data_IF_650876301509
#
_entry.id   IF_650876301509
#
_cell.length_a   1.000
_cell.length_b   1.000
_cell.length_c   1.000
_cell.angle_alpha   90.00
_cell.angle_beta   90.00
_cell.angle_gamma   90.00
#
_symmetry.space_group_name_H-M   'P 1'
#
loop_
_entity.id
_entity.type
_entity.pdbx_description
1 polymer ?
#
# COMPACT_ATOMS: atom_id res chain seq x y z
N UNK A 1 -5.69 -21.20 7.79
CA UNK A 1 -6.12 -20.13 7.31
C UNK A 1 -6.05 -20.63 5.60
N UNK A 2 -7.49 -20.28 5.41
CA UNK A 2 -7.75 -20.70 3.94
C UNK A 2 -6.19 -19.49 2.91
N UNK A 3 -6.48 -19.71 1.89
CA UNK A 3 -6.13 -18.48 0.74
C UNK A 3 -6.36 -16.96 0.85
N UNK A 4 -7.85 -17.22 0.85
CA UNK A 4 -8.41 -16.01 1.23
C UNK A 4 -8.61 -15.14 2.30
N UNK A 5 -8.60 -16.12 3.44
CA UNK A 5 -7.82 -15.38 4.71
C UNK A 5 -6.70 -14.94 5.07
N UNK A 6 -5.28 -15.67 4.05
CA UNK A 6 -4.20 -14.95 4.22
C UNK A 6 -4.06 -13.76 3.71
N UNK A 7 -4.88 -13.47 2.55
CA UNK A 7 -5.08 -12.05 1.38
C UNK A 7 -5.95 -11.31 2.29
N UNK A 8 -6.45 -11.82 3.00
CA UNK A 8 -7.71 -10.88 3.36
C UNK A 8 -6.93 -10.50 5.45
N UNK A 9 -5.88 -11.09 5.70
CA UNK A 9 -5.39 -10.53 6.67
C UNK A 9 -3.82 -9.58 6.33
N UNK A 10 -3.53 -10.02 5.42
CA UNK A 10 -2.33 -9.09 4.54
C UNK A 10 -2.74 -7.51 4.11
N UNK A 11 -3.70 -7.84 3.70
CA UNK A 11 -4.48 -6.57 3.19
C UNK A 11 -4.68 -5.40 3.93
N UNK A 12 -5.27 -6.00 5.57
CA UNK A 12 -5.52 -5.50 6.28
C UNK A 12 -4.17 -4.86 7.11
N UNK A 13 -3.22 -5.86 6.88
CA UNK A 13 -1.98 -5.29 7.92
C UNK A 13 -1.29 -3.85 6.89
N UNK A 14 -0.84 -4.31 5.59
CA UNK A 14 -0.58 -3.12 5.13
C UNK A 14 -1.81 -2.07 5.06
N UNK A 15 -2.96 -2.09 5.08
CA UNK A 15 -3.49 -0.99 4.99
C UNK A 15 -3.79 -0.07 6.86
N UNK A 16 -3.17 -1.07 7.36
CA UNK A 16 -2.89 -0.19 8.94
C UNK A 16 -1.21 0.04 8.87
N UNK A 17 -0.58 0.39 7.87
CA UNK A 17 0.55 0.80 7.77
C UNK A 17 0.20 2.80 7.50
N UNK A 18 -0.52 3.01 6.69
CA UNK A 18 -1.33 4.22 6.02
C UNK A 18 -2.45 4.83 7.51
N UNK A 19 -2.97 3.74 7.76
CA UNK A 19 -4.50 4.24 8.37
C UNK A 19 -4.38 4.59 9.75
N UNK A 20 -3.52 4.05 10.39
CA UNK A 20 -2.84 4.09 11.83
C UNK A 20 -3.31 5.58 12.80
N UNK A 21 -3.78 5.89 13.81
CA UNK A 21 -3.49 7.02 14.65
C UNK A 21 -4.34 8.13 13.72
N UNK A 22 -4.18 9.19 15.05
CA UNK A 22 -5.06 10.42 14.72
C UNK A 22 -4.85 11.12 13.48
N UNK A 23 -3.76 10.94 12.78
CA UNK A 23 -3.48 11.87 11.61
C UNK A 23 -3.19 10.68 10.13
N UNK A 24 -3.97 9.30 10.77
CA UNK A 24 -3.62 8.65 9.64
C UNK A 24 -4.50 8.83 8.21
N UNK A 25 -3.72 7.84 7.16
CA UNK A 25 -4.71 8.60 5.99
C UNK A 25 -6.24 7.17 5.68
N UNK A 26 -7.28 7.61 5.14
CA UNK A 26 -8.71 7.16 4.94
C UNK A 26 -8.19 5.60 4.89
N UNK A 27 -8.66 5.15 5.54
CA UNK A 27 -8.22 3.36 5.08
C UNK A 27 -8.71 2.99 3.58
N UNK A 28 -9.74 3.77 3.08
CA UNK A 28 -10.05 2.92 1.86
C UNK A 28 -8.94 3.79 0.37
N UNK A 29 -8.31 4.78 1.73
CA UNK A 29 -7.37 5.31 -0.06
C UNK A 29 -6.03 4.09 -0.39
N UNK A 30 -6.10 2.76 0.67
CA UNK A 30 -5.33 1.84 0.59
C UNK A 30 -5.87 0.80 -0.12
N UNK A 31 -5.52 0.17 -1.58
CA UNK A 31 -5.75 -0.78 -2.44
C UNK A 31 -4.73 -1.83 -2.44
N UNK A 32 -5.47 -3.27 -2.03
CA UNK A 32 -4.39 -4.25 -2.30
C UNK A 32 -4.93 -5.26 -3.47
N UNK A 33 -3.93 -5.44 -4.27
CA UNK A 33 -4.33 -6.54 -5.54
C UNK A 33 -3.84 -7.01 -5.41
N UNK A 34 -4.06 -9.03 -5.64
CA UNK A 34 -3.39 -10.05 -5.21
C UNK A 34 -3.60 -10.87 -6.67
N UNK A 35 -2.02 -10.78 -7.61
CA UNK A 35 -2.33 -11.29 -9.06
C UNK A 35 -1.41 -12.17 -8.71
N UNK A 36 -2.53 -13.51 -9.20
CA UNK A 36 -1.44 -14.56 -9.22
C UNK A 36 -1.13 -14.62 -10.86
N UNK A 37 0.58 -15.54 -10.60
CA UNK A 37 1.40 -15.57 -12.01
C UNK A 37 0.92 -17.29 -12.35
N UNK A 38 0.57 -17.81 -13.12
CA UNK A 38 0.88 -18.76 -13.87
C UNK A 38 2.31 -19.61 -13.49
N UNK A 39 2.62 -20.88 -12.76
CA UNK A 39 4.04 -21.66 -12.82
C UNK A 39 4.59 -21.38 -14.69
N UNK A 40 6.06 -20.92 -14.65
CA UNK A 40 6.50 -20.80 -15.81
C UNK A 40 6.52 -19.10 -16.20
N UNK A 41 5.62 -18.46 -15.79
CA UNK A 41 5.59 -16.88 -15.95
C UNK A 41 6.24 -16.02 -15.12
N UNK A 42 7.18 -16.52 -14.46
CA UNK A 42 8.03 -15.54 -13.17
C UNK A 42 9.38 -16.09 -13.80
N UNK A 43 10.36 -14.60 -14.24
CA UNK A 43 11.73 -14.96 -14.26
C UNK A 43 12.62 -13.91 -13.34
N UNK A 44 13.84 -14.79 -12.92
CA UNK A 44 14.47 -13.74 -11.68
C UNK A 44 15.91 -14.24 -12.32
N UNK A 45 16.75 -13.25 -13.16
CA UNK A 45 17.82 -13.59 -13.49
C UNK A 45 17.84 -14.36 -14.98
N UNK A 46 16.81 -14.50 -15.92
CA UNK A 46 16.68 -15.70 -16.66
C UNK A 46 15.97 -16.87 -15.98
N UNK A 47 16.22 -17.19 -15.07
CA UNK A 47 15.38 -18.22 -14.05
C UNK A 47 14.29 -18.63 -14.03
N UNK A 48 13.37 -19.53 -14.35
CA UNK A 48 12.00 -19.59 -13.58
C UNK A 48 11.64 -19.85 -11.92
N UNK A 49 11.25 -19.33 -11.17
CA UNK A 49 10.65 -19.32 -9.99
C UNK A 49 9.54 -20.24 -9.77
N UNK A 50 9.71 -21.62 -9.85
CA UNK A 50 8.35 -22.34 -9.69
C UNK A 50 8.76 -23.35 -8.62
N UNK A 51 9.58 -23.47 -8.28
CA UNK A 51 10.13 -24.29 -7.32
C UNK A 51 10.01 -23.23 -6.10
N UNK A 52 10.44 -21.90 -5.95
CA UNK A 52 10.66 -21.31 -4.80
C UNK A 52 9.38 -20.00 -5.44
N UNK A 53 8.45 -20.03 -5.03
CA UNK A 53 7.86 -18.54 -5.33
C UNK A 53 8.46 -17.09 -5.43
N UNK A 54 8.09 -16.60 -6.28
CA UNK A 54 8.57 -15.02 -5.79
C UNK A 54 8.04 -14.00 -6.02
N UNK A 55 7.62 -12.71 -4.69
CA UNK A 55 6.43 -11.78 -4.91
C UNK A 55 6.96 -10.70 -5.10
N UNK A 56 6.47 -10.15 -6.07
CA UNK A 56 6.76 -8.82 -6.59
C UNK A 56 5.76 -7.65 -5.62
N UNK A 57 6.65 -6.98 -5.47
CA UNK A 57 5.58 -5.81 -4.54
C UNK A 57 5.73 -4.32 -5.21
N UNK A 58 4.82 -3.95 -5.93
CA UNK A 58 4.78 -3.04 -6.74
C UNK A 58 3.47 -1.28 -6.22
N UNK A 59 4.56 -0.90 -5.61
CA UNK A 59 3.46 0.44 -4.79
C UNK A 59 3.41 1.35 -5.58
N UNK A 60 2.45 2.14 -5.25
CA UNK A 60 2.18 3.51 -6.05
C UNK A 60 1.82 4.41 -4.76
N UNK A 61 2.27 5.39 -4.74
CA UNK A 61 2.09 6.60 -3.11
C UNK A 61 1.37 8.05 -4.66
N UNK A 62 0.46 8.42 -4.04
CA UNK A 62 0.05 9.47 -4.67
C UNK A 62 -1.29 10.41 -3.51
N UNK A 63 -0.95 9.76 -1.77
CA UNK A 63 -1.82 10.70 -1.65
C UNK A 63 -0.50 11.57 -0.89
N UNK A 64 0.26 11.66 -0.57
CA UNK A 64 2.04 12.27 -0.10
C UNK A 64 2.89 11.73 -0.91
N UNK A 65 3.40 12.51 -1.27
CA UNK A 65 4.73 12.23 -2.13
C UNK A 65 5.86 11.69 -0.65
N UNK A 66 6.94 11.23 -0.84
CA UNK A 66 7.56 10.66 0.00
C UNK A 66 8.75 11.88 0.56
N UNK A 67 8.79 13.01 -0.37
CA UNK A 67 9.30 14.00 -0.28
C UNK A 67 8.82 14.97 0.51
N UNK A 68 7.17 14.97 0.45
CA UNK A 68 6.96 16.28 0.84
C UNK A 68 5.88 15.95 2.25
N UNK A 69 6.95 16.35 3.43
CA UNK A 69 5.70 16.34 4.61
C UNK A 69 6.05 15.35 5.76
N UNK A 70 6.42 13.83 4.62
CA UNK A 70 7.00 12.81 5.66
C UNK A 70 8.58 13.56 6.70
N UNK A 71 8.16 13.88 8.03
CA UNK A 71 9.15 14.11 8.84
C UNK A 71 9.88 12.54 9.61
N UNK A 72 10.61 12.12 8.98
CA UNK A 72 10.88 10.99 9.24
C UNK A 72 12.58 10.65 8.74
N UNK A 73 13.66 11.04 9.16
CA UNK A 73 15.11 11.17 9.36
C UNK A 73 15.61 10.50 7.48
N UNK A 74 14.92 9.43 7.79
CA UNK A 74 15.25 8.46 6.73
C UNK A 74 14.38 7.74 5.92
N UNK A 75 13.32 8.57 5.78
CA UNK A 75 12.01 8.04 5.07
C UNK A 75 12.21 6.48 4.75
N UNK A 76 12.75 6.18 3.40
CA UNK A 76 12.75 5.23 2.71
C UNK A 76 13.00 3.89 3.41
N UNK A 77 13.95 4.18 4.22
CA UNK A 77 14.41 2.87 5.09
C UNK A 77 13.33 2.76 6.36
N UNK A 78 12.93 3.74 6.77
CA UNK A 78 11.73 3.49 7.49
C UNK A 78 10.62 2.63 7.01
N UNK A 79 10.25 3.43 6.39
CA UNK A 79 8.96 2.53 4.92
C UNK A 79 9.25 0.96 4.93
N UNK A 80 10.85 1.49 4.31
CA UNK A 80 10.96 -0.36 3.58
C UNK A 80 10.78 -1.31 4.98
N UNK A 81 11.53 -0.81 6.10
CA UNK A 81 11.54 -1.49 7.36
C UNK A 81 9.72 -2.16 7.64
N UNK A 82 9.08 -1.11 8.07
CA UNK A 82 7.56 -1.39 8.25
C UNK A 82 6.66 -2.30 7.40
N UNK A 83 7.22 -2.09 6.03
CA UNK A 83 6.91 -3.27 4.72
C UNK A 83 7.15 -4.28 4.85
N UNK A 84 8.69 -4.70 5.58
CA UNK A 84 9.06 -5.80 5.69
C UNK A 84 8.70 -6.26 7.11
N UNK A 85 8.59 -5.99 8.04
CA UNK A 85 7.67 -6.28 9.03
C UNK A 85 6.75 -6.90 9.29
N UNK A 86 5.70 -5.94 8.45
CA UNK A 86 4.19 -6.31 7.81
C UNK A 86 4.52 -7.25 7.10
N UNK A 87 4.95 -7.85 6.14
CA UNK A 87 5.40 -9.14 5.20
C UNK A 87 5.55 -10.15 5.87
N UNK A 88 6.47 -9.96 6.55
CA UNK A 88 7.10 -11.29 6.88
C UNK A 88 6.23 -12.35 7.22
N UNK A 89 5.46 -12.24 8.10
CA UNK A 89 4.71 -13.55 8.15
C UNK A 89 4.25 -14.29 6.97
N UNK A 90 3.56 -13.30 6.12
CA UNK A 90 3.38 -13.96 4.77
C UNK A 90 3.81 -14.76 3.55
N UNK A 91 5.00 -14.03 3.60
CA UNK A 91 6.02 -14.03 2.35
C UNK A 91 7.77 -14.57 3.05
N UNK A 92 8.49 -14.02 4.07
CA UNK A 92 9.62 -14.47 4.38
C UNK A 92 9.62 -15.42 5.40
N UNK A 93 8.56 -16.06 6.39
CA UNK A 93 8.67 -16.80 6.45
C UNK A 93 8.13 -17.99 6.11
N UNK A 94 7.40 -18.01 4.79
CA UNK A 94 7.21 -19.09 3.99
C UNK A 94 8.52 -19.60 3.61
N UNK A 95 9.34 -18.41 3.96
CA UNK A 95 10.59 -19.48 2.86
C UNK A 95 10.33 -18.58 1.20
N UNK A 96 9.69 -17.82 0.71
CA UNK A 96 9.14 -17.06 -0.43
C UNK A 96 10.53 -16.24 -0.88
N UNK A 97 11.36 -16.13 -2.06
CA UNK A 97 11.98 -14.46 -2.37
C UNK A 97 10.73 -13.45 -2.44
N UNK A 98 11.43 -12.21 -2.22
CA UNK A 98 11.01 -11.02 -2.84
C UNK A 98 11.45 -9.63 -3.27
N UNK A 99 10.99 -8.75 -4.07
CA UNK A 99 11.18 -7.45 -4.05
C UNK A 99 10.04 -6.60 -4.01
N UNK A 100 10.74 -5.41 -3.44
CA UNK A 100 9.66 -4.21 -3.67
C UNK A 100 9.85 -2.68 -3.79
N UNK A 101 9.19 -1.88 -4.73
CA UNK A 101 9.56 -0.81 -5.01
C UNK A 101 8.40 0.38 -4.74
N UNK A 102 8.91 1.01 -4.98
CA UNK A 102 7.86 2.27 -4.18
C UNK A 102 7.98 3.45 -5.37
N UNK A 103 7.22 3.88 -5.76
CA UNK A 103 6.84 5.45 -6.86
C UNK A 103 5.75 5.80 -6.65
N UNK A 104 6.18 7.23 -6.18
CA UNK A 104 5.31 8.94 -5.96
C UNK A 104 4.90 9.15 -7.39
N UNK A 105 3.54 9.17 -7.94
CA UNK A 105 2.52 9.34 -8.69
C UNK A 105 1.68 10.60 -8.69
N UNK A 106 1.77 11.01 -10.00
CA UNK A 106 0.71 12.32 -9.92
C UNK A 106 -0.52 12.44 -9.66
N UNK A 107 -0.66 13.55 -8.26
CA UNK A 107 -1.97 13.40 -7.08
C UNK A 107 -2.95 14.25 -8.22
N UNK A 108 -2.58 14.79 -9.34
CA UNK A 108 -3.73 15.83 -9.76
C UNK A 108 -4.81 15.04 -10.49
N UNK A 109 -4.59 13.82 -10.93
CA UNK A 109 -5.06 13.09 -11.76
C UNK A 109 -6.07 11.96 -10.51
N UNK A 110 -5.33 11.93 -9.44
CA UNK A 110 -5.84 11.03 -9.12
C UNK A 110 -7.69 11.22 -8.39
N UNK A 111 -8.47 10.25 -8.46
CA UNK A 111 -9.92 10.43 -8.50
C UNK A 111 -10.58 9.29 -7.66
N UNK A 112 -11.12 9.35 -6.77
CA UNK A 112 -12.20 8.10 -6.17
C UNK A 112 -14.11 8.72 -6.36
N UNK A 113 -13.85 7.75 -7.59
CA UNK A 113 -15.73 7.87 -7.62
C UNK A 113 -16.04 8.81 -8.23
N UNK A 114 -14.75 9.77 -9.19
CA UNK A 114 -15.01 10.87 -10.00
C UNK A 114 -14.65 12.19 -8.70
N UNK A 115 -14.32 11.69 -7.83
CA UNK A 115 -14.06 13.08 -6.76
C UNK A 115 -12.47 13.32 -6.66
N UNK A 116 -12.04 14.84 -7.10
CA UNK A 116 -10.60 14.40 -5.99
C UNK A 116 -10.44 14.67 -4.78
N UNK A 117 -9.35 13.79 -4.39
CA UNK A 117 -9.27 13.60 -3.02
C UNK A 117 -8.97 14.84 -1.87
N UNK A 118 -9.36 15.41 -1.07
CA UNK A 118 -8.96 16.73 -0.26
C UNK A 118 -7.71 16.81 0.02
N UNK A 119 -7.05 17.90 0.29
CA UNK A 119 -5.76 18.00 0.83
C UNK A 119 -5.15 17.30 1.76
N UNK A 120 -3.91 17.07 1.63
CA UNK A 120 -3.40 16.12 2.85
C UNK A 120 -3.74 17.08 4.52
N UNK A 121 -4.00 16.36 5.15
CA UNK A 121 -4.11 17.01 6.72
C UNK A 121 -5.53 17.60 6.50
N UNK A 122 -6.36 18.27 5.44
CA UNK A 122 -7.32 18.97 5.90
C UNK A 122 -8.44 18.25 6.76
N UNK A 123 -9.65 19.68 7.24
CA UNK A 123 -10.56 18.97 7.89
C UNK A 123 -11.17 17.74 7.03
N UNK A 124 -11.53 17.78 5.76
CA UNK A 124 -12.17 17.13 4.41
C UNK A 124 -11.32 15.79 4.77
N UNK A 125 -9.96 15.72 4.82
CA UNK A 125 -8.99 13.97 4.62
C UNK A 125 -9.94 13.32 6.09
N UNK A 126 -9.96 14.17 6.92
CA UNK A 126 -10.54 13.81 8.55
C UNK A 126 -12.03 13.05 8.59
N UNK A 127 -12.71 14.18 7.86
CA UNK A 127 -13.98 13.77 7.53
C UNK A 127 -13.85 12.35 6.73
N UNK A 128 -13.44 11.93 5.39
CA UNK A 128 -13.03 10.97 4.61
C UNK A 128 -12.79 9.84 5.38
N UNK A 129 -11.90 10.18 6.06
CA UNK A 129 -11.15 8.94 7.23
C UNK A 129 -12.43 8.68 8.03
N UNK A 130 -12.69 9.33 8.72
CA UNK A 130 -13.68 8.98 9.59
C UNK A 130 -15.31 8.08 9.21
N UNK A 131 -15.12 8.41 7.97
CA UNK A 131 -16.88 8.43 7.32
C UNK A 131 -16.20 6.87 6.47
N UNK A 132 -15.28 6.55 6.07
CA UNK A 132 -14.53 5.45 5.25
C UNK A 132 -15.28 5.30 3.80
N UNK A 133 -15.62 6.51 3.67
CA UNK A 133 -15.96 6.55 2.00
C UNK A 133 -15.15 8.51 1.24
N UNK A 134 -15.43 8.29 0.23
CA UNK A 134 -14.81 9.84 -0.51
C UNK A 134 -16.44 10.26 -0.73
N UNK A 135 -16.54 11.97 -0.16
CA UNK A 135 -17.70 12.96 -0.25
C UNK A 135 -17.72 13.83 -0.67
N UNK A 136 -18.39 14.94 -1.68
CA UNK A 136 -18.53 15.87 -1.93
C UNK A 136 -17.93 17.00 -0.24
N UNK A 137 -17.22 17.73 -0.65
CA UNK A 137 -16.98 18.43 0.64
C UNK A 137 -17.04 20.01 0.06
N UNK A 138 -17.62 21.04 0.47
CA UNK A 138 -17.61 22.30 0.40
C UNK A 138 -17.05 23.25 1.23
N UNK A 139 -15.89 23.42 1.32
CA UNK A 139 -15.23 24.54 1.94
C UNK A 139 -15.91 25.85 2.80
N UNK A 140 -16.27 25.30 3.87
CA UNK A 140 -17.29 26.97 4.58
C UNK A 140 -16.33 28.08 4.95
#
# INVERSE_FOLDING_TARGET
MGQTEIRNKLAQDITNIYSRGENGLPAFYVVVQFIPLPAGHVFVGGEARDEKPFVRLVIQHMAVHSHEGVHMDDFPKQFSDYINATIKPFIADKGYDWEITVTDTQREFWRFNGIAPPAWRSEAERVWARDGRPSEWEEK
#
